data_IF_542185372617
#
_entry.id   IF_542185372617
#
_cell.length_a   1.000
_cell.length_b   1.000
_cell.length_c   1.000
_cell.angle_alpha   90.00
_cell.angle_beta   90.00
_cell.angle_gamma   90.00
#
_symmetry.space_group_name_H-M   'P 1'
#
loop_
_entity.id
_entity.type
_entity.pdbx_description
1 polymer ?
#
# COMPACT_ATOMS: atom_id res chain seq x y z
N UNK A 1 -11.57 -13.84 -0.54
CA UNK A 1 -11.94 -12.17 -0.98
C UNK A 1 -11.18 -11.49 -0.46
N UNK A 2 -9.63 -10.82 -1.16
CA UNK A 2 -9.09 -9.33 -0.42
C UNK A 2 -9.29 -8.63 -1.06
N UNK A 3 -9.44 -6.87 -0.61
CA UNK A 3 -9.53 -5.59 -0.74
C UNK A 3 -7.96 -5.08 -0.43
N UNK A 4 -7.53 -4.36 -1.05
CA UNK A 4 -6.34 -3.72 -1.34
C UNK A 4 -6.79 -2.27 -1.17
N UNK A 5 -6.32 -1.40 0.36
CA UNK A 5 -7.17 -0.20 0.78
C UNK A 5 -6.05 0.84 1.18
N UNK A 6 -5.89 1.94 -0.21
CA UNK A 6 -4.98 2.95 0.40
C UNK A 6 -4.85 3.32 1.44
N UNK A 7 -3.88 3.67 2.23
CA UNK A 7 -4.37 4.55 3.75
C UNK A 7 -4.79 5.95 3.56
N UNK A 8 -5.40 6.51 4.06
CA UNK A 8 -6.01 8.12 4.14
C UNK A 8 -5.12 8.98 3.94
N UNK A 9 -5.19 10.19 3.45
CA UNK A 9 -4.17 11.38 3.05
C UNK A 9 -3.73 11.98 4.40
N UNK A 10 -2.21 11.89 4.09
CA UNK A 10 -0.90 12.47 5.00
C UNK A 10 -0.24 13.81 4.97
N UNK A 11 0.18 14.97 5.50
CA UNK A 11 0.54 16.12 4.96
C UNK A 11 1.30 16.23 3.90
N UNK A 12 2.35 14.89 3.36
CA UNK A 12 3.17 14.57 3.13
C UNK A 12 2.52 14.30 1.64
N UNK A 13 1.18 13.51 1.36
CA UNK A 13 0.73 13.68 0.56
C UNK A 13 0.40 14.50 -0.36
N UNK A 14 -0.46 15.83 0.30
CA UNK A 14 -1.12 16.58 0.27
C UNK A 14 0.10 17.74 -0.50
N UNK A 15 1.45 17.74 0.35
CA UNK A 15 2.82 18.37 -0.82
C UNK A 15 3.31 17.68 -1.67
N UNK A 16 2.49 16.48 -2.05
CA UNK A 16 3.35 15.42 -3.31
C UNK A 16 4.74 15.22 -2.75
N UNK A 17 5.03 14.97 -1.69
CA UNK A 17 6.06 14.11 -0.97
C UNK A 17 6.65 12.93 -1.22
N UNK A 18 7.54 12.70 -1.16
CA UNK A 18 7.74 10.94 -1.54
C UNK A 18 8.07 10.89 0.24
N UNK A 19 6.95 9.86 1.07
CA UNK A 19 6.96 9.38 2.31
C UNK A 19 7.26 8.53 2.26
N UNK A 20 8.23 7.01 2.52
CA UNK A 20 8.27 6.17 2.88
C UNK A 20 8.71 5.16 4.21
N UNK A 21 9.41 6.22 4.84
CA UNK A 21 9.58 5.25 5.95
C UNK A 21 9.25 6.61 7.10
N UNK A 22 9.29 7.55 6.92
CA UNK A 22 8.79 8.53 8.07
C UNK A 22 7.30 7.80 8.21
N UNK A 23 7.06 8.04 9.26
CA UNK A 23 5.81 7.65 10.22
C UNK A 23 4.95 8.60 10.54
N UNK A 24 4.38 8.92 9.43
CA UNK A 24 3.45 10.28 9.61
C UNK A 24 2.35 9.89 9.87
N UNK A 25 0.70 10.50 10.47
CA UNK A 25 -0.25 10.18 10.63
C UNK A 25 -1.51 10.69 9.67
N UNK A 26 -2.45 10.72 9.45
CA UNK A 26 -3.85 10.87 8.81
C UNK A 26 -3.73 12.38 9.30
N UNK A 27 -3.95 13.83 8.13
CA UNK A 27 -4.24 14.60 8.09
C UNK A 27 -5.90 14.83 8.89
N UNK A 28 -6.23 15.57 9.50
CA UNK A 28 -7.36 15.39 9.62
C UNK A 28 -8.95 15.34 9.15
N UNK A 29 -8.35 16.16 7.78
CA UNK A 29 -8.88 16.09 6.37
C UNK A 29 -9.14 14.37 5.97
N UNK A 30 -8.25 14.05 5.94
CA UNK A 30 -8.04 12.77 5.51
C UNK A 30 -8.27 11.21 6.37
N UNK A 31 -8.44 11.52 7.59
CA UNK A 31 -9.43 11.07 8.06
C UNK A 31 -10.67 11.38 8.00
N UNK A 32 -11.41 12.39 7.80
CA UNK A 32 -12.53 12.89 7.44
C UNK A 32 -13.59 12.34 6.62
N UNK A 33 -12.51 11.91 5.07
CA UNK A 33 -12.83 11.28 3.98
C UNK A 33 -12.77 9.88 4.26
N UNK A 34 -12.36 9.20 5.10
CA UNK A 34 -12.51 7.86 5.18
C UNK A 34 -13.45 8.04 6.05
N UNK A 35 -14.02 8.36 6.61
CA UNK A 35 -15.06 8.34 7.57
C UNK A 35 -16.49 8.72 6.49
N UNK A 36 -16.28 9.56 5.51
CA UNK A 36 -17.19 9.70 4.54
C UNK A 36 -17.31 8.01 3.85
N UNK A 37 -16.49 7.53 3.41
CA UNK A 37 -16.39 6.79 2.74
C UNK A 37 -17.24 5.15 3.53
N UNK A 38 -16.82 5.33 5.16
CA UNK A 38 -17.22 4.47 5.85
C UNK A 38 -18.88 4.45 5.86
N UNK A 39 -19.19 5.79 6.20
CA UNK A 39 -21.06 5.70 6.40
C UNK A 39 -21.44 5.90 4.84
N UNK A 40 -20.97 5.78 3.91
CA UNK A 40 -21.27 5.47 2.47
C UNK A 40 -21.39 4.24 2.30
N UNK A 41 -21.32 3.33 3.26
CA UNK A 41 -20.67 1.72 2.94
C UNK A 41 -19.50 1.24 2.10
N UNK A 42 -18.48 2.28 1.39
CA UNK A 42 -17.79 1.84 0.43
C UNK A 42 -17.31 1.07 0.90
N UNK A 43 -16.73 0.40 1.85
CA UNK A 43 -15.70 -0.62 2.30
C UNK A 43 -16.43 -1.70 2.62
N UNK A 44 -15.87 -2.76 2.04
CA UNK A 44 -16.30 -4.53 2.68
C UNK A 44 -16.03 -4.80 4.08
N UNK A 45 -17.00 -5.63 4.38
CA UNK A 45 -17.12 -6.55 5.42
C UNK A 45 -15.66 -7.23 5.90
N UNK A 46 -14.72 -7.48 6.37
CA UNK A 46 -13.70 -8.29 6.64
C UNK A 46 -13.35 -9.16 8.14
N UNK A 47 -13.20 -10.47 7.69
CA UNK A 47 -12.93 -11.38 8.90
C UNK A 47 -11.48 -11.31 9.56
N UNK A 48 -10.86 -10.54 8.64
CA UNK A 48 -8.81 -10.20 9.32
C UNK A 48 -8.81 -9.14 8.56
N UNK A 49 -8.53 -8.14 9.26
CA UNK A 49 -7.84 -7.33 8.86
C UNK A 49 -5.90 -6.83 8.92
N UNK A 50 -4.96 -7.04 7.79
CA UNK A 50 -3.75 -6.99 7.93
C UNK A 50 -4.05 -5.23 7.96
N UNK A 51 -2.53 -5.13 7.88
CA UNK A 51 -2.07 -3.78 7.72
C UNK A 51 -0.56 -3.46 7.92
N UNK A 52 0.12 -2.62 6.88
CA UNK A 52 1.35 -2.06 7.05
C UNK A 52 1.85 -1.66 8.75
N UNK A 53 3.06 -1.84 8.88
CA UNK A 53 3.26 -1.47 10.22
C UNK A 53 2.85 0.32 10.65
N UNK A 54 2.81 1.03 9.58
CA UNK A 54 2.72 2.39 9.73
C UNK A 54 1.63 3.25 10.03
N UNK A 55 1.81 3.89 11.02
CA UNK A 55 0.40 4.53 11.84
C UNK A 55 0.05 5.17 10.79
N UNK A 56 -0.18 5.94 9.53
CA UNK A 56 -0.97 5.98 8.61
C UNK A 56 -1.99 5.60 8.20
N UNK A 57 -1.65 3.66 7.75
CA UNK A 57 -2.03 3.09 7.70
C UNK A 57 -3.23 2.03 8.55
N UNK A 58 -2.79 1.64 10.40
CA UNK A 58 -3.30 1.69 11.29
C UNK A 58 -4.31 2.57 11.56
N UNK A 59 -4.04 3.84 11.64
CA UNK A 59 -5.06 4.92 11.74
C UNK A 59 -6.43 4.64 10.65
N UNK A 60 -5.82 4.51 9.27
CA UNK A 60 -7.67 4.24 8.43
C UNK A 60 -7.69 3.06 8.57
N UNK A 61 -7.12 1.79 8.85
CA UNK A 61 -7.79 0.41 9.26
C UNK A 61 -8.68 0.25 10.28
N UNK A 62 -8.36 1.48 11.74
CA UNK A 62 -8.77 1.25 12.77
C UNK A 62 -10.35 2.54 12.95
N UNK A 63 -10.19 3.33 11.74
CA UNK A 63 -11.66 4.31 10.77
C UNK A 63 -12.53 3.06 10.37
N UNK A 64 -11.58 2.27 9.23
CA UNK A 64 -12.67 1.41 8.66
C UNK A 64 -13.48 0.35 9.02
N UNK A 65 -12.67 -0.37 10.29
CA UNK A 65 -12.95 -1.58 11.30
C UNK A 65 -12.51 -1.04 12.73
N UNK A 66 -14.07 -0.31 13.34
CA UNK A 66 -13.52 0.06 14.82
C UNK A 66 -13.83 -1.45 15.21
N UNK A 67 -12.75 -1.45 16.63
CA UNK A 67 -12.74 -2.80 17.74
C UNK A 67 -11.76 -3.48 16.51
N UNK A 68 -11.80 -3.84 15.68
CA UNK A 68 -11.19 -5.39 15.30
C UNK A 68 -9.53 -5.55 15.57
N UNK A 69 -9.22 -6.45 15.74
CA UNK A 69 -7.59 -6.76 15.92
C UNK A 69 -7.02 -6.42 14.15
N UNK A 70 -5.93 -5.96 14.65
CA UNK A 70 -5.30 -5.27 13.07
C UNK A 70 -3.67 -6.17 13.50
N UNK A 71 -3.57 -6.81 12.34
CA UNK A 71 -2.24 -7.58 12.13
C UNK A 71 -1.36 -6.70 11.15
N UNK A 72 -0.36 -6.55 12.09
CA UNK A 72 0.52 -5.58 10.92
C UNK A 72 1.72 -6.48 10.67
N UNK A 73 2.19 -6.06 9.54
CA UNK A 73 2.75 -6.78 8.63
C UNK A 73 4.13 -5.67 7.99
N UNK A 74 5.50 -5.70 8.29
CA UNK A 74 5.96 -4.77 7.98
C UNK A 74 6.73 -4.79 6.71
N UNK A 75 6.78 -5.84 5.95
CA UNK A 75 6.82 -6.24 5.31
C UNK A 75 5.83 -5.34 4.13
N UNK A 76 5.00 -5.02 4.42
CA UNK A 76 4.40 -4.13 3.47
C UNK A 76 4.59 -2.51 3.82
N UNK A 77 5.13 -2.27 4.40
CA UNK A 77 5.52 -1.12 4.61
C UNK A 77 5.99 -0.19 3.15
N UNK A 78 5.78 1.18 2.82
CA UNK A 78 5.87 1.93 1.75
C UNK A 78 7.36 1.61 0.95
N UNK A 79 7.83 2.27 0.22
CA UNK A 79 9.52 1.18 -0.48
C UNK A 79 10.27 2.93 0.24
N UNK A 80 11.42 2.51 0.41
CA UNK A 80 12.43 3.20 0.94
C UNK A 80 12.86 4.37 0.04
N UNK A 81 13.12 5.37 0.38
CA UNK A 81 12.81 6.35 -0.64
C UNK A 81 14.52 7.11 -0.88
N UNK A 82 15.13 6.54 0.49
CA UNK A 82 16.53 7.08 0.34
C UNK A 82 16.52 8.44 0.46
N UNK A 83 17.20 8.65 -0.17
CA UNK A 83 17.63 10.36 0.04
C UNK A 83 16.63 11.34 -0.65
N UNK A 84 15.77 11.08 -1.18
CA UNK A 84 14.47 11.27 -2.46
C UNK A 84 12.79 11.72 -0.85
N UNK A 85 13.35 10.79 0.43
CA UNK A 85 12.68 10.83 1.18
C UNK A 85 12.18 12.54 1.66
N UNK A 86 11.20 12.63 2.02
CA UNK A 86 10.43 13.84 1.98
C UNK A 86 10.59 15.25 0.99
N UNK A 87 10.75 14.94 0.01
CA UNK A 87 11.18 15.74 -1.27
C UNK A 87 10.00 15.83 -2.07
N UNK A 88 9.49 16.65 -2.62
CA UNK A 88 9.07 16.84 -3.85
C UNK A 88 9.89 16.82 -5.33
N UNK A 89 9.05 16.64 -6.38
CA UNK A 89 9.57 16.50 -7.35
C UNK A 89 9.91 17.80 -7.74
N UNK A 90 9.89 18.74 -7.60
CA UNK A 90 10.48 20.57 -7.16
C UNK A 90 11.50 20.51 -6.77
N UNK A 91 11.68 19.99 -5.64
CA UNK A 91 12.75 20.23 -4.60
C UNK A 91 13.67 19.18 -5.35
N UNK A 92 13.50 18.14 -5.92
CA UNK A 92 14.46 16.82 -6.19
C UNK A 92 14.66 17.58 -7.86
N UNK A 93 13.99 18.60 -8.72
CA UNK A 93 14.40 18.91 -10.21
C UNK A 93 15.61 19.25 -10.70
N UNK A 94 16.50 19.65 -10.13
CA UNK A 94 17.63 19.77 -10.49
C UNK A 94 18.86 18.88 -9.42
N UNK A 95 18.21 17.66 -9.51
CA UNK A 95 19.63 16.43 -8.67
C UNK A 95 19.32 15.93 -9.95
N UNK A 96 20.87 15.63 -9.61
CA UNK A 96 21.54 14.26 -11.08
C UNK A 96 20.79 13.15 -10.64
N UNK A 97 20.84 12.76 -9.24
CA UNK A 97 20.56 11.66 -9.06
C UNK A 97 19.33 11.33 -9.62
N UNK A 98 17.71 11.96 -9.18
CA UNK A 98 16.91 12.32 -9.42
C UNK A 98 16.92 11.88 -10.94
N UNK A 99 17.27 12.95 -11.57
CA UNK A 99 17.24 12.80 -13.06
C UNK A 99 17.65 11.45 -14.01
N UNK A 100 18.73 11.29 -13.17
CA UNK A 100 19.14 9.34 -13.14
C UNK A 100 17.60 8.31 -13.20
N UNK A 101 17.32 8.66 -11.99
CA UNK A 101 16.09 8.02 -11.71
C UNK A 101 15.21 7.47 -12.47
N UNK A 102 14.43 9.11 -13.12
CA UNK A 102 13.63 9.27 -14.14
C UNK A 102 14.24 8.61 -15.27
N UNK A 103 15.14 8.89 -15.84
CA UNK A 103 15.91 8.34 -17.22
C UNK A 103 15.37 6.68 -17.13
N UNK A 104 15.91 5.95 -16.23
CA UNK A 104 15.97 4.82 -15.45
C UNK A 104 14.23 4.29 -16.16
N UNK A 105 13.10 5.01 -15.99
CA UNK A 105 11.71 4.35 -16.00
C UNK A 105 11.63 4.13 -14.38
N UNK A 106 12.16 4.60 -13.61
CA UNK A 106 12.19 4.39 -12.12
C UNK A 106 12.36 2.63 -11.70
N UNK A 107 12.98 2.52 -12.38
CA UNK A 107 13.45 0.82 -11.78
C UNK A 107 14.70 0.87 -11.05
N UNK A 108 15.65 1.71 -11.18
CA UNK A 108 16.68 1.44 -10.64
C UNK A 108 16.13 1.78 -8.98
N UNK A 109 17.13 1.71 -8.02
CA UNK A 109 16.89 1.70 -6.86
C UNK A 109 17.34 3.29 -6.32
N UNK A 110 16.51 3.51 -5.36
CA UNK A 110 16.63 5.09 -4.93
C UNK A 110 17.95 5.37 -4.36
N UNK A 111 18.57 6.33 -4.23
CA UNK A 111 19.94 6.91 -3.38
C UNK A 111 19.80 5.98 -2.79
N UNK A 112 20.07 5.10 -1.40
CA UNK A 112 20.55 4.85 -0.35
C UNK A 112 19.02 4.39 -0.26
N UNK A 113 18.86 3.81 -1.24
CA UNK A 113 17.28 3.51 -0.38
C UNK A 113 16.66 1.62 -1.29
N UNK A 114 15.24 1.89 -1.82
CA UNK A 114 15.30 0.14 -2.16
C UNK A 114 14.89 0.28 -3.90
N UNK A 115 15.39 -0.62 -4.73
CA UNK A 115 14.92 -0.85 -5.69
C UNK A 115 13.51 -1.21 -6.36
N UNK A 116 12.84 -1.12 -7.23
CA UNK A 116 11.50 -1.19 -7.78
C UNK A 116 11.21 -3.02 -7.08
N UNK A 117 12.24 -3.82 -8.01
CA UNK A 117 12.77 -5.31 -7.76
C UNK A 117 12.77 -5.68 -5.99
N UNK A 118 13.39 -5.59 -5.46
CA UNK A 118 13.49 -5.27 -4.06
C UNK A 118 12.33 -5.62 -3.39
N UNK A 119 11.66 -4.17 -3.41
CA UNK A 119 10.41 -3.29 -2.82
C UNK A 119 9.28 -4.54 -3.50
N UNK A 120 9.30 -5.14 -4.46
CA UNK A 120 8.17 -5.98 -4.85
C UNK A 120 8.57 -7.12 -4.56
N UNK A 121 10.07 -7.96 -4.18
CA UNK A 121 9.92 -9.20 -3.69
C UNK A 121 9.66 -8.98 -1.94
N UNK A 122 9.78 -8.17 -1.54
CA UNK A 122 9.45 -7.75 0.14
C UNK A 122 7.98 -7.94 -0.04
N UNK A 123 7.24 -7.10 -0.84
CA UNK A 123 5.80 -7.21 -0.44
C UNK A 123 5.05 -8.23 -0.58
N UNK A 124 5.93 -9.53 -1.59
CA UNK A 124 5.42 -10.46 -2.11
C UNK A 124 5.41 -11.59 -0.70
N UNK A 125 6.36 -11.20 0.10
CA UNK A 125 7.30 -12.29 1.18
C UNK A 125 6.29 -12.12 2.43
N UNK A 126 5.54 -10.96 2.04
CA UNK A 126 4.44 -10.48 2.96
C UNK A 126 2.83 -10.83 2.60
N UNK A 127 2.23 -11.21 1.18
CA UNK A 127 1.73 -11.91 0.93
C UNK A 127 1.93 -13.38 1.19
N UNK A 128 3.10 -14.21 1.18
CA UNK A 128 2.84 -15.55 1.45
C UNK A 128 2.57 -15.52 3.08
N UNK A 129 3.73 -14.73 3.42
CA UNK A 129 2.89 -14.98 5.44
C UNK A 129 1.43 -14.66 5.67
N UNK A 130 1.08 -13.53 5.06
CA UNK A 130 -0.56 -13.63 4.97
C UNK A 130 -1.00 -14.76 4.96
N UNK A 131 -0.73 -15.32 4.07
CA UNK A 131 -1.41 -16.24 3.96
C UNK A 131 -1.28 -17.64 4.41
N UNK A 132 -0.20 -17.85 5.03
CA UNK A 132 0.32 -19.41 5.96
C UNK A 132 -0.78 -18.66 7.01
N UNK A 133 -0.68 -17.35 7.90
CA UNK A 133 -1.77 -16.96 9.31
C UNK A 133 -2.64 -17.99 8.92
N UNK A 134 -3.66 -17.32 7.60
CA UNK A 134 -4.85 -17.34 6.85
C UNK A 134 -5.26 -18.85 7.67
N UNK A 135 -6.53 -19.00 8.63
CA UNK A 135 -7.33 -19.99 8.94
C UNK A 135 -8.27 -20.20 7.64
N UNK A 136 -8.70 -21.46 7.65
CA UNK A 136 -8.94 -22.19 6.18
C UNK A 136 -10.26 -21.53 5.89
N UNK A 137 -11.46 -21.30 6.71
CA UNK A 137 -12.11 -20.17 7.17
C UNK A 137 -12.76 -19.55 6.76
N UNK A 138 -11.54 -17.98 6.45
CA UNK A 138 -11.28 -16.77 6.28
C UNK A 138 -12.12 -16.51 4.58
N UNK A 139 -12.91 -15.86 4.46
CA UNK A 139 -13.49 -15.59 3.34
C UNK A 139 -13.04 -14.44 3.13
N UNK A 140 -12.73 -13.23 3.78
CA UNK A 140 -12.76 -11.94 3.50
C UNK A 140 -11.79 -11.37 4.51
N UNK A 141 -10.67 -10.69 3.43
CA UNK A 141 -9.50 -10.17 3.83
C UNK A 141 -9.08 -8.90 3.58
N UNK A 142 -8.78 -8.26 4.51
CA UNK A 142 -8.67 -6.61 4.21
C UNK A 142 -7.42 -6.28 4.64
N UNK A 143 -6.69 -5.34 3.76
CA UNK A 143 -5.26 -5.12 4.04
C UNK A 143 -5.49 -3.82 3.43
N UNK A 144 -4.98 -2.97 4.50
CA UNK A 144 -4.95 -1.04 4.83
C UNK A 144 -3.32 -0.89 4.47
N UNK A 145 -2.57 -0.58 3.34
CA UNK A 145 -1.04 -0.55 2.77
C UNK A 145 -1.15 0.81 2.06
N UNK A 146 -0.31 0.99 1.57
CA UNK A 146 0.12 2.19 0.66
C UNK A 146 0.48 2.11 -1.04
N UNK A 147 0.22 3.17 -1.82
CA UNK A 147 0.29 3.06 -2.98
C UNK A 147 1.23 2.05 -3.98
N UNK A 148 2.33 2.48 -3.51
CA UNK A 148 3.56 1.45 -4.31
C UNK A 148 3.69 0.04 -3.41
N UNK A 149 2.81 -0.63 -2.48
CA UNK A 149 2.78 -1.69 -1.93
C UNK A 149 1.45 -2.45 -2.75
N UNK A 150 0.33 -1.54 -3.08
CA UNK A 150 -0.85 -1.94 -3.78
C UNK A 150 -0.03 -2.12 -5.48
N UNK A 151 0.78 -1.60 -5.60
CA UNK A 151 1.10 -1.54 -7.42
C UNK A 151 2.15 -3.01 -7.09
N UNK A 152 2.86 -3.06 -6.34
CA UNK A 152 3.56 -4.30 -6.11
C UNK A 152 2.88 -5.57 -5.93
N UNK A 153 1.97 -5.46 -5.28
CA UNK A 153 1.35 -6.75 -4.90
C UNK A 153 0.49 -7.13 -6.51
N UNK A 154 0.44 -5.52 -6.95
CA UNK A 154 -0.79 -5.72 -8.35
C UNK A 154 0.05 -6.13 -9.30
N UNK A 155 1.41 -6.04 -9.81
CA UNK A 155 2.30 -6.13 -10.96
C UNK A 155 2.39 -7.53 -9.97
N UNK A 156 2.73 -8.33 -8.98
CA UNK A 156 3.32 -9.63 -8.98
C UNK A 156 1.76 -10.64 -8.86
N UNK A 157 1.06 -10.01 -8.30
CA UNK A 157 -0.46 -11.33 -7.96
C UNK A 157 -0.97 -11.10 -8.94
N UNK A 158 -1.88 -10.22 -9.86
CA UNK A 158 -2.47 -10.18 -10.60
C UNK A 158 -2.34 -9.75 -12.17
N UNK A 159 -1.18 -9.68 -12.21
CA UNK A 159 -0.25 -9.43 -13.71
C UNK A 159 -0.75 -8.15 -14.45
N UNK A 160 -0.31 -7.64 -15.21
CA UNK A 160 -0.30 -6.33 -16.17
C UNK A 160 1.04 -5.26 -15.56
N UNK A 161 0.94 -4.28 -15.83
CA UNK A 161 2.30 -3.14 -15.61
C UNK A 161 2.51 -2.56 -13.88
N UNK A 162 2.87 -2.57 -13.47
CA UNK A 162 3.49 -1.71 -11.87
C UNK A 162 2.06 -0.73 -12.01
N UNK A 163 2.42 0.17 -12.92
CA UNK A 163 1.71 1.64 -12.86
C UNK A 163 0.10 1.20 -13.34
N UNK A 164 -0.79 0.19 -13.28
CA UNK A 164 -1.84 0.08 -13.98
C UNK A 164 -2.88 -0.27 -12.02
N UNK A 165 -1.95 -0.64 -11.41
CA UNK A 165 -2.41 -0.28 -9.69
C UNK A 165 -2.46 0.91 -8.85
N UNK A 166 -1.83 2.04 -10.14
CA UNK A 166 -1.79 3.15 -8.70
C UNK A 166 -3.73 3.59 -8.66
N UNK A 167 -3.79 3.73 -7.60
CA UNK A 167 -5.15 4.37 -7.20
C UNK A 167 -4.76 5.53 -6.14
N UNK A 168 -5.87 6.65 -5.61
CA UNK A 168 -5.80 7.37 -4.52
C UNK A 168 -6.09 7.18 -3.37
N UNK A 169 -5.94 7.56 -2.41
CA UNK A 169 -5.98 7.15 -0.70
C UNK A 169 -7.46 7.19 -0.47
N UNK A 170 -7.40 6.24 0.61
CA UNK A 170 -8.98 5.94 0.46
C UNK A 170 -9.42 5.00 -0.26
N UNK A 171 -8.97 4.99 -1.52
CA UNK A 171 -9.51 3.83 -2.70
C UNK A 171 -9.10 2.49 -2.55
N UNK A 172 -9.70 1.22 -3.31
CA UNK A 172 -9.49 0.18 -2.94
C UNK A 172 -9.15 -0.57 -4.19
N UNK A 173 -8.91 -1.66 -4.62
CA UNK A 173 -8.82 -2.65 -5.42
C UNK A 173 -9.42 -4.06 -4.45
N UNK A 174 -10.20 -4.73 -5.48
CA UNK A 174 -11.09 -6.13 -4.97
C UNK A 174 -10.28 -7.48 -5.87
N UNK A 175 -10.07 -8.43 -4.79
CA UNK A 175 -9.61 -9.18 -5.97
C UNK A 175 -9.68 -10.81 -5.65
N UNK A 176 -9.75 -11.91 -6.38
CA UNK A 176 -10.11 -13.41 -5.34
C UNK A 176 -8.91 -13.75 -5.06
N UNK A 177 -8.91 -13.90 -4.18
CA UNK A 177 -7.67 -14.66 -3.55
C UNK A 177 -8.01 -16.28 -4.06
N UNK A 178 -7.25 -17.20 -4.63
CA UNK A 178 -6.82 -17.90 -4.76
C UNK A 178 -5.68 -19.13 -4.13
N UNK A 179 -5.67 -19.85 -3.46
CA UNK A 179 -4.83 -20.52 -1.88
C UNK A 179 -4.58 -22.08 -2.80
N UNK A 180 -3.78 -22.25 -4.38
CA UNK A 180 -3.33 -23.39 -4.43
C UNK A 180 -2.14 -23.20 -4.32
N UNK A 181 -1.10 -24.12 -4.80
CA UNK A 181 0.19 -24.09 -5.16
C UNK A 181 1.08 -22.96 -5.49
N UNK A 182 0.43 -21.95 -6.07
CA UNK A 182 0.73 -20.81 -6.08
C UNK A 182 -0.19 -20.05 -5.71
N UNK A 183 0.43 -18.54 -4.99
CA UNK A 183 -1.01 -17.45 -5.12
C UNK A 183 -0.97 -17.03 -6.12
N UNK A 184 -2.42 -16.99 -6.66
CA UNK A 184 -3.42 -16.07 -8.03
C UNK A 184 -4.10 -15.05 -7.34
N UNK A 185 -4.13 -14.30 -7.99
CA UNK A 185 -5.71 -13.04 -7.39
C UNK A 185 -5.67 -12.90 -8.86
N UNK A 186 -7.32 -12.47 -9.26
CA UNK A 186 -8.39 -12.20 -9.87
C UNK A 186 -9.13 -10.66 -9.72
N UNK A 187 -8.73 -9.40 -10.35
CA UNK A 187 -9.54 -8.25 -10.26
C UNK A 187 -11.20 -8.56 -10.01
N UNK A 188 -11.86 -8.38 -9.12
CA UNK A 188 -13.27 -7.84 -9.35
C UNK A 188 -13.62 -6.53 -10.17
N UNK A 189 -13.80 -6.41 -11.25
CA UNK A 189 -14.38 -5.49 -12.07
C UNK A 189 -15.79 -4.94 -11.46
#
# INVERSE_FOLDING_TARGET
MISLIRHGKTEANLEGRYLGRTDEDLTEAGKQEILDRVNAGYYPEADVVFTSAMKRCKTTAELIYPGRSLIALPEWNEIDFGLFEGKNYKELSENPDYQAWIDSGGVTAFPGGESREQFIERCAGGMEKMVSMLPKQVERVSIVVHGGTIMALGSRFFGGDYFDYQIKNGKMIQAILERKQEIRCSIIS
#
